data_IF_801850473952
#
_entry.id   IF_801850473952
#
_cell.length_a   1.000
_cell.length_b   1.000
_cell.length_c   1.000
_cell.angle_alpha   90.00
_cell.angle_beta   90.00
_cell.angle_gamma   90.00
#
_symmetry.space_group_name_H-M   'P 1'
#
loop_
_entity.id
_entity.type
_entity.pdbx_description
1 polymer ?
#
# COMPACT_ATOMS: atom_id res chain seq x y z
N UNK A 1 2.97 11.56 -14.01
CA UNK A 1 4.39 11.49 -15.09
C UNK A 1 4.32 13.34 -14.86
N UNK A 2 5.05 14.26 -13.68
CA UNK A 2 5.14 15.24 -13.99
C UNK A 2 6.20 15.88 -14.93
N UNK A 3 5.32 16.30 -16.56
CA UNK A 3 5.97 17.43 -17.12
C UNK A 3 5.82 15.86 -18.23
N UNK A 4 5.55 15.12 -18.46
CA UNK A 4 5.10 13.97 -19.73
C UNK A 4 3.85 14.51 -20.63
N UNK A 5 4.30 14.68 -21.82
CA UNK A 5 2.80 14.46 -22.54
C UNK A 5 2.25 13.26 -21.98
N UNK A 6 0.80 13.30 -22.10
CA UNK A 6 0.17 11.51 -22.19
C UNK A 6 -0.69 11.50 -23.69
N UNK A 7 0.42 10.80 -24.44
CA UNK A 7 0.07 10.31 -26.05
C UNK A 7 0.16 9.10 -26.25
N UNK A 8 0.01 8.65 -27.69
CA UNK A 8 -0.10 6.67 -27.48
C UNK A 8 1.53 6.09 -26.95
N UNK A 9 2.71 6.49 -27.25
CA UNK A 9 3.75 6.08 -26.91
C UNK A 9 4.27 6.24 -25.56
N UNK A 10 3.34 7.30 -24.93
CA UNK A 10 3.30 7.14 -23.58
C UNK A 10 2.55 6.15 -22.96
N UNK A 11 1.76 5.54 -23.38
CA UNK A 11 0.70 4.53 -23.37
C UNK A 11 1.47 3.16 -23.45
N UNK A 12 2.21 3.03 -24.45
CA UNK A 12 3.38 1.88 -25.24
C UNK A 12 4.45 1.64 -24.21
N UNK A 13 4.86 2.90 -23.55
CA UNK A 13 6.07 2.65 -22.88
C UNK A 13 5.17 2.47 -21.58
N UNK A 14 4.08 2.78 -20.99
CA UNK A 14 4.01 1.83 -19.64
C UNK A 14 3.61 0.35 -19.65
N UNK A 15 3.12 -0.22 -21.24
CA UNK A 15 2.79 -1.54 -21.28
C UNK A 15 4.29 -2.49 -21.42
N UNK A 16 5.14 -1.51 -21.97
CA UNK A 16 6.49 -1.89 -21.96
C UNK A 16 7.27 -2.10 -20.46
N UNK A 17 6.16 -1.72 -19.54
CA UNK A 17 6.74 -1.63 -18.09
C UNK A 17 7.63 -0.31 -17.51
N UNK A 18 7.55 0.67 -18.31
CA UNK A 18 8.06 2.23 -17.76
C UNK A 18 7.26 2.55 -16.51
N UNK A 19 8.28 2.76 -15.33
CA UNK A 19 7.89 3.23 -14.08
C UNK A 19 8.05 4.54 -13.52
N UNK A 20 8.00 5.68 -13.06
CA UNK A 20 8.42 6.42 -12.40
C UNK A 20 9.27 6.24 -11.55
N UNK A 21 10.51 6.79 -11.82
CA UNK A 21 11.60 6.53 -10.75
C UNK A 21 11.43 6.88 -9.46
N UNK A 22 11.92 6.30 -8.20
CA UNK A 22 11.41 6.76 -6.85
C UNK A 22 11.54 7.93 -6.10
N UNK A 23 10.26 8.42 -5.61
CA UNK A 23 10.71 10.29 -5.45
C UNK A 23 11.80 9.73 -3.90
N UNK A 24 12.14 10.90 -3.87
CA UNK A 24 12.89 11.35 -2.82
C UNK A 24 12.52 10.94 -1.54
N UNK A 25 11.66 11.00 -0.83
CA UNK A 25 10.81 10.91 0.03
C UNK A 25 10.50 8.99 0.32
N UNK A 26 10.42 8.33 -0.79
CA UNK A 26 10.14 7.49 -0.74
C UNK A 26 11.64 6.49 0.11
N UNK A 27 10.77 5.37 0.64
CA UNK A 27 12.17 4.71 1.44
C UNK A 27 11.88 3.83 0.31
N UNK A 28 13.60 2.39 -0.02
CA UNK A 28 13.29 1.75 -1.21
C UNK A 28 12.00 0.18 -0.77
N UNK A 29 11.73 -0.05 0.84
CA UNK A 29 10.31 -0.56 0.65
C UNK A 29 9.06 0.04 -0.19
N UNK A 30 8.39 1.22 0.50
CA UNK A 30 7.84 1.41 -0.17
C UNK A 30 7.76 1.46 -1.44
N UNK A 31 8.77 1.76 -2.59
CA UNK A 31 9.22 2.36 -3.46
C UNK A 31 8.61 0.42 -4.18
N UNK A 32 9.53 -0.51 -3.56
CA UNK A 32 8.76 -1.78 -4.30
C UNK A 32 7.17 -2.18 -4.40
N UNK A 33 6.51 -1.54 -3.36
CA UNK A 33 5.02 -1.52 -2.77
C UNK A 33 4.65 -0.98 -4.41
N UNK A 34 5.07 0.09 -4.71
CA UNK A 34 4.57 0.94 -5.49
C UNK A 34 4.92 0.41 -7.05
N UNK A 35 5.95 -0.29 -6.92
CA UNK A 35 6.44 -1.21 -8.42
C UNK A 35 5.58 -2.64 -8.33
N UNK A 36 5.52 -3.23 -7.04
CA UNK A 36 4.19 -4.38 -6.78
C UNK A 36 2.83 -3.99 -7.46
N UNK A 37 2.33 -2.78 -7.21
CA UNK A 37 0.96 -2.46 -7.84
C UNK A 37 0.93 -2.07 -9.12
N UNK A 38 2.00 -1.96 -10.03
CA UNK A 38 2.17 -1.74 -10.69
C UNK A 38 2.66 -2.37 -11.80
N UNK A 39 2.44 -3.79 -11.52
CA UNK A 39 2.07 -5.75 -12.43
C UNK A 39 1.97 -5.24 -13.69
N UNK A 40 2.29 -5.38 -14.96
CA UNK A 40 1.93 -5.72 -16.38
C UNK A 40 0.54 -6.18 -16.35
N UNK A 41 0.88 -7.42 -15.79
CA UNK A 41 -0.41 -8.69 -15.41
C UNK A 41 -0.86 -8.13 -14.08
N UNK A 42 -2.37 -7.89 -14.32
CA UNK A 42 -3.38 -7.40 -13.34
C UNK A 42 -3.52 -8.41 -11.92
N UNK A 43 -3.64 -9.79 -12.06
CA UNK A 43 -3.28 -11.11 -11.62
C UNK A 43 -1.59 -11.27 -10.67
N UNK A 44 -1.09 -10.20 -11.11
CA UNK A 44 0.30 -10.27 -9.98
C UNK A 44 0.47 -9.12 -9.32
N UNK A 45 -0.53 -8.04 -9.28
CA UNK A 45 -0.63 -7.46 -8.77
C UNK A 45 -1.21 -7.44 -6.84
N UNK A 46 -0.71 -7.17 -6.06
CA UNK A 46 -0.79 -7.51 -4.54
C UNK A 46 -2.72 -6.90 -3.83
N UNK A 47 -3.52 -7.72 -4.01
CA UNK A 47 -5.12 -6.97 -3.39
C UNK A 47 -4.41 -6.00 -2.14
N UNK A 48 -6.02 -5.37 -2.06
CA UNK A 48 -5.48 -4.65 -0.96
C UNK A 48 -5.79 -5.03 0.74
N UNK A 49 -5.75 -6.46 0.68
CA UNK A 49 -5.71 -6.95 1.63
C UNK A 49 -4.26 -7.66 1.91
N UNK A 50 -3.90 -7.62 0.74
CA UNK A 50 -1.71 -7.52 1.28
C UNK A 50 -1.76 -7.09 1.40
N UNK A 51 -2.18 -6.08 0.42
CA UNK A 51 -1.50 -4.37 1.13
C UNK A 51 -1.49 -3.63 2.76
N UNK A 52 -2.62 -3.85 3.05
CA UNK A 52 -2.42 -3.90 4.30
C UNK A 52 -1.66 -4.75 4.94
N UNK A 53 -1.77 -6.06 5.05
CA UNK A 53 -0.43 -6.70 5.89
C UNK A 53 0.80 -6.46 5.48
N UNK A 54 1.52 -5.83 4.55
CA UNK A 54 2.59 -5.68 3.96
C UNK A 54 3.28 -4.39 4.48
N UNK A 55 1.91 -3.59 4.52
CA UNK A 55 2.28 -1.69 5.37
C UNK A 55 2.44 -2.25 6.73
N UNK A 56 1.76 -3.34 7.56
CA UNK A 56 1.68 -3.24 8.70
C UNK A 56 3.07 -3.77 9.20
N UNK A 57 3.14 -4.85 8.85
CA UNK A 57 4.83 -5.40 8.65
C UNK A 57 5.86 -4.60 9.11
N UNK A 58 5.50 -3.05 7.72
CA UNK A 58 7.29 -2.09 7.31
C UNK A 58 6.63 -1.69 8.41
N UNK A 59 5.52 -1.12 9.57
CA UNK A 59 5.37 -0.17 10.36
C UNK A 59 5.77 -0.83 11.84
N UNK A 60 5.61 -2.38 11.86
CA UNK A 60 6.37 -2.87 12.77
C UNK A 60 7.56 -2.70 12.65
N UNK A 61 8.36 -3.45 11.64
CA UNK A 61 9.72 -3.48 11.88
C UNK A 61 10.64 -2.42 11.83
N UNK A 62 10.01 -1.28 11.58
CA UNK A 62 10.67 0.39 11.74
C UNK A 62 10.28 0.45 13.03
N UNK A 63 9.61 -0.23 13.94
CA UNK A 63 9.96 -0.24 15.61
C UNK A 63 10.65 -0.72 16.39
N UNK A 64 11.47 0.38 16.35
CA UNK A 64 12.67 0.17 17.68
C UNK A 64 11.86 -0.38 18.91
N UNK A 65 12.17 -1.10 20.04
CA UNK A 65 11.43 -1.11 21.20
C UNK A 65 10.66 -0.40 21.78
N UNK A 66 10.29 0.56 22.00
CA UNK A 66 9.59 1.71 22.58
C UNK A 66 8.38 1.80 22.75
N UNK A 67 7.70 1.78 23.49
CA UNK A 67 6.35 2.81 23.80
C UNK A 67 5.11 2.00 23.52
N UNK A 68 4.93 0.90 24.23
CA UNK A 68 3.23 0.14 24.06
C UNK A 68 1.61 1.32 23.73
N UNK A 69 0.86 0.90 23.30
CA UNK A 69 -0.41 1.05 22.85
C UNK A 69 -1.19 1.34 21.91
N UNK A 70 -1.43 0.17 20.85
CA UNK A 70 -1.60 0.29 19.94
C UNK A 70 -2.82 -0.70 19.93
N UNK A 71 -3.96 -0.12 20.62
CA UNK A 71 -5.39 -0.94 20.88
C UNK A 71 -6.25 -1.57 19.44
N UNK A 72 -6.38 -2.85 19.66
CA UNK A 72 -6.63 -3.90 18.62
C UNK A 72 -8.27 -3.48 18.49
N UNK A 73 -8.65 -2.90 17.44
CA UNK A 73 -10.31 -2.64 16.81
C UNK A 73 -11.18 -3.54 18.18
N UNK A 74 -11.88 -2.47 18.91
CA UNK A 74 -13.27 -2.74 19.62
C UNK A 74 -14.19 -2.70 18.41
N UNK A 75 -14.74 -4.13 18.30
CA UNK A 75 -15.93 -4.33 17.71
C UNK A 75 -16.51 -4.57 18.38
N UNK A 76 -17.64 -3.35 18.91
CA UNK A 76 -18.53 -3.35 19.94
C UNK A 76 -19.81 -3.74 19.21
N UNK A 77 -20.45 -5.03 19.83
CA UNK A 77 -21.37 -6.05 18.95
C UNK A 77 -22.38 -5.19 20.28
N UNK A 78 -23.17 -4.39 19.85
CA UNK A 78 -24.48 -3.83 20.30
C UNK A 78 -25.65 -5.25 20.72
N UNK A 79 -25.91 -5.65 21.67
CA UNK A 79 -27.13 -5.88 22.63
C UNK A 79 -27.38 -5.43 23.06
N UNK A 80 -28.76 -4.85 22.77
CA UNK A 80 -29.97 -3.90 23.50
C UNK A 80 -30.14 -5.27 24.34
N UNK A 81 -29.96 -4.91 25.58
CA UNK A 81 -31.21 -5.83 26.55
C UNK A 81 -31.53 -4.51 27.54
N UNK A 82 -32.64 -4.43 27.08
CA UNK A 82 -33.56 -3.73 28.10
C UNK A 82 -34.63 -4.54 28.87
N UNK A 83 -34.70 -5.27 29.98
CA UNK A 83 -35.65 -5.59 30.68
C UNK A 83 -35.88 -4.60 31.87
N UNK A 84 -36.97 -4.44 32.64
CA UNK A 84 -37.67 -4.53 33.55
C UNK A 84 -38.82 -3.20 33.26
#
# INVERSE_FOLDING_TARGET
YPGVQIDEDFCKRLKDGFRMRAPETASPEIYGIMLACWQGEPKERPTFPALVQILADLLQDNSLPDGKDHNPLNNSQNSEDDGF
#
